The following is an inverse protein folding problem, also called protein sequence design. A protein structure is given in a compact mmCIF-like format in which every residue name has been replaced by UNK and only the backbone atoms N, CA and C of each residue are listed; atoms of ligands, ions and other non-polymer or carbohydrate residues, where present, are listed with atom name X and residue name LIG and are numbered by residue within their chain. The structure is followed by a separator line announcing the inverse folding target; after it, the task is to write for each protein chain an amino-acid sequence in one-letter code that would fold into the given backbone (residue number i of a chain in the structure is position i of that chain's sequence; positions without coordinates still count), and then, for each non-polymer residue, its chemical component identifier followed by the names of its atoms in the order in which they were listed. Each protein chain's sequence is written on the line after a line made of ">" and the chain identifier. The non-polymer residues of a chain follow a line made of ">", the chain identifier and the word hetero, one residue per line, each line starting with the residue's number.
data_IF_049123596310
#
_entry.id   IF_049123596310
#
_cell.length_a   1.000
_cell.length_b   1.000
_cell.length_c   1.000
_cell.angle_alpha   90.00
_cell.angle_beta   90.00
_cell.angle_gamma   90.00
#
_symmetry.space_group_name_H-M   'P 1'
#
loop_
_entity.id
_entity.type
_entity.pdbx_description
1 polymer ?
#
# COMPACT_ATOMS: atom_id res chain seq x y z
N UNK A 1 -6.28 13.83 -3.59
CA UNK A 1 -7.89 12.84 -3.23
C UNK A 1 -7.61 11.29 -3.14
N UNK A 2 -8.66 10.74 -2.23
CA UNK A 2 -8.81 9.53 -2.26
C UNK A 2 -9.89 9.25 -2.27
N UNK A 3 -10.76 8.38 -3.31
CA UNK A 3 -11.60 7.66 -3.05
C UNK A 3 -11.65 6.36 -3.19
N UNK A 4 -13.25 5.48 -3.02
CA UNK A 4 -13.03 4.20 -2.69
C UNK A 4 -14.94 4.03 -2.96
N UNK A 5 -15.00 2.76 -4.15
CA UNK A 5 -15.88 2.32 -4.15
C UNK A 5 -16.27 1.11 -3.79
N UNK A 6 -16.72 0.56 -2.72
CA UNK A 6 -17.34 -0.76 -2.35
C UNK A 6 -17.84 -2.08 -3.04
N UNK A 7 -18.29 -1.35 -3.96
CA UNK A 7 -19.29 -2.02 -4.56
C UNK A 7 -18.86 -2.42 -5.94
N UNK A 8 -17.19 -1.73 -6.36
CA UNK A 8 -16.60 -2.52 -7.36
C UNK A 8 -16.16 -3.42 -7.47
N UNK A 9 -16.66 -4.70 -8.26
CA UNK A 9 -16.37 -6.27 -8.68
C UNK A 9 -15.44 -6.04 -9.77
N UNK A 10 -14.37 -6.59 -9.77
CA UNK A 10 -12.74 -6.47 -10.43
C UNK A 10 -13.54 -6.59 -11.98
N UNK A 11 -14.28 -6.40 -12.65
CA UNK A 11 -14.48 -6.27 -14.00
C UNK A 11 -13.83 -5.47 -14.85
N UNK A 12 -12.73 -5.76 -15.30
CA UNK A 12 -11.45 -5.38 -16.66
C UNK A 12 -11.24 -4.64 -16.85
N UNK A 13 -9.94 -4.05 -16.11
CA UNK A 13 -9.06 -3.48 -16.44
C UNK A 13 -7.45 -4.55 -16.13
N UNK A 14 -7.33 -4.34 -17.47
CA UNK A 14 -5.40 -5.49 -17.37
C UNK A 14 -4.75 -4.28 -16.08
N UNK A 15 -4.07 -5.25 -15.81
CA UNK A 15 -3.39 -5.38 -14.35
C UNK A 15 -1.93 -4.03 -15.21
N UNK A 16 -1.78 -3.02 -14.68
CA UNK A 16 -1.09 -1.83 -14.84
C UNK A 16 -1.20 -1.68 -16.78
N UNK A 17 -2.59 -1.47 -17.18
CA UNK A 17 -2.91 -0.75 -18.11
C UNK A 17 -3.03 0.62 -17.80
N UNK A 18 -2.35 1.31 -18.71
CA UNK A 18 -2.34 2.75 -19.09
C UNK A 18 -3.85 3.07 -19.92
N UNK A 19 -4.86 3.65 -19.46
CA UNK A 19 -5.84 4.41 -20.47
C UNK A 19 -5.41 5.77 -20.33
N UNK A 20 -5.16 6.60 -21.16
CA UNK A 20 -5.32 7.82 -21.81
C UNK A 20 -6.62 8.20 -22.32
N UNK A 21 -6.82 9.33 -22.02
CA UNK A 21 -8.08 10.33 -22.49
C UNK A 21 -7.84 11.36 -23.01
N UNK A 22 -8.68 12.27 -22.98
CA UNK A 22 -8.47 13.83 -23.26
C UNK A 22 -7.77 14.95 -21.94
N UNK A 23 -8.50 14.16 -20.65
CA UNK A 23 -7.82 14.79 -19.72
C UNK A 23 -7.80 13.91 -18.95
N UNK A 24 -7.11 12.90 -18.70
CA UNK A 24 -6.19 11.99 -17.47
C UNK A 24 -5.53 10.82 -18.47
N UNK A 25 -4.46 10.85 -17.36
CA UNK A 25 -4.25 8.88 -17.92
C UNK A 25 -4.79 8.18 -16.34
N UNK A 26 -4.81 6.66 -16.49
CA UNK A 26 -5.34 6.19 -15.36
C UNK A 26 -4.44 5.07 -15.49
N UNK A 27 -3.64 4.52 -14.23
CA UNK A 27 -3.44 3.28 -14.12
C UNK A 27 -4.21 2.44 -13.19
N UNK A 28 -4.25 1.19 -13.78
CA UNK A 28 -4.35 0.04 -12.47
C UNK A 28 -3.47 -0.52 -11.84
N UNK A 29 -3.43 -0.02 -10.32
CA UNK A 29 -2.21 -0.77 -9.37
C UNK A 29 -2.93 -1.63 -8.24
N UNK A 30 -2.22 -2.65 -7.42
CA UNK A 30 -2.57 -3.59 -6.48
C UNK A 30 -1.79 -2.96 -5.68
N UNK A 31 -2.05 -2.55 -4.13
CA UNK A 31 -1.93 -2.54 -3.00
C UNK A 31 -2.90 -3.47 -1.79
N UNK A 32 -1.50 -4.30 -2.06
CA UNK A 32 -1.98 -6.04 -0.75
C UNK A 32 -2.91 -6.45 -1.16
N UNK A 33 -3.44 -6.72 -2.43
CA UNK A 33 -4.87 -7.08 -2.78
C UNK A 33 -6.52 -6.14 -3.22
N UNK A 34 -5.83 -4.72 -3.00
CA UNK A 34 -6.66 -4.17 -3.18
C UNK A 34 -6.31 -3.75 -4.73
N UNK A 35 -7.61 -3.79 -5.84
CA UNK A 35 -7.25 -2.96 -7.19
C UNK A 35 -7.55 -0.96 -6.68
N UNK A 36 -6.85 -0.58 -7.11
CA UNK A 36 -6.45 1.26 -7.17
C UNK A 36 -6.03 1.38 -8.76
N UNK A 37 -7.19 2.45 -8.74
CA UNK A 37 -6.80 3.65 -10.03
C UNK A 37 -6.02 4.77 -9.75
N UNK A 38 -4.34 4.75 -10.28
CA UNK A 38 -4.33 6.08 -9.92
C UNK A 38 -4.93 6.77 -11.79
N UNK A 39 -5.02 8.35 -11.18
CA UNK A 39 -5.61 9.36 -12.15
C UNK A 39 -4.60 10.35 -12.47
N UNK A 40 -3.80 10.64 -13.48
CA UNK A 40 -2.91 12.09 -13.60
C UNK A 40 -3.79 12.64 -14.78
N UNK A 41 -3.93 13.89 -14.13
CA UNK A 41 -4.80 15.06 -15.34
C UNK A 41 -4.42 16.43 -14.78
N UNK A 42 -4.68 17.51 -15.71
CA UNK A 42 -4.68 18.80 -15.40
C UNK A 42 -5.21 18.84 -13.90
N UNK A 43 -4.79 19.51 -13.32
CA UNK A 43 -5.53 19.87 -11.59
C UNK A 43 -6.41 21.40 -12.31
N UNK A 44 -6.62 21.65 -13.22
CA UNK A 44 -7.68 22.24 -13.84
C UNK A 44 -9.10 21.62 -14.26
N UNK A 45 -8.52 20.66 -14.01
CA UNK A 45 -10.03 19.21 -14.50
C UNK A 45 -10.18 18.66 -13.15
N UNK A 46 -9.94 18.95 -11.98
CA UNK A 46 -9.90 18.39 -10.84
C UNK A 46 -11.57 18.06 -10.22
N UNK A 47 -12.30 19.29 -10.32
CA UNK A 47 -13.95 19.45 -10.26
C UNK A 47 -14.63 18.04 -11.27
N UNK A 48 -14.12 18.20 -12.50
CA UNK A 48 -14.87 17.33 -13.75
C UNK A 48 -14.19 15.97 -13.14
N UNK A 49 -13.30 15.41 -12.82
CA UNK A 49 -13.07 13.90 -12.40
C UNK A 49 -13.58 14.19 -10.68
N UNK A 50 -13.26 14.80 -10.23
CA UNK A 50 -14.07 14.26 -8.94
C UNK A 50 -15.54 13.87 -9.09
N UNK A 51 -16.49 14.73 -9.68
CA UNK A 51 -18.33 14.72 -10.50
C UNK A 51 -18.29 13.61 -10.79
N UNK A 52 -17.15 12.95 -11.83
CA UNK A 52 -17.43 12.16 -12.37
C UNK A 52 -17.33 10.52 -11.41
N UNK A 53 -16.49 11.05 -10.61
CA UNK A 53 -16.30 9.65 -9.69
C UNK A 53 -17.31 9.56 -8.47
N UNK A 54 -17.60 10.62 -8.00
CA UNK A 54 -18.91 10.64 -7.53
C UNK A 54 -20.15 9.90 -7.82
N UNK A 55 -20.67 10.52 -9.56
CA UNK A 55 -21.88 9.79 -10.20
C UNK A 55 -21.70 8.15 -10.33
N UNK A 56 -20.41 7.54 -10.05
CA UNK A 56 -20.13 6.49 -10.11
C UNK A 56 -20.15 6.17 -8.90
N UNK A 57 -20.80 6.14 -8.04
CA UNK A 57 -21.33 5.61 -6.63
C UNK A 57 -19.42 5.77 -5.59
N UNK A 58 -18.68 6.66 -6.35
CA UNK A 58 -17.51 6.49 -5.21
C UNK A 58 -17.38 7.65 -4.32
N UNK A 59 -17.32 6.81 -3.12
CA UNK A 59 -16.78 8.48 -2.00
C UNK A 59 -15.62 8.50 -1.75
N UNK A 60 -15.15 10.36 -1.52
CA UNK A 60 -14.26 10.80 -1.26
C UNK A 60 -13.69 10.44 -0.16
N UNK A 61 -12.85 10.12 0.64
CA UNK A 61 -12.06 9.57 1.81
C UNK A 61 -11.37 11.07 2.68
N UNK A 62 -11.68 11.34 3.40
CA UNK A 62 -10.92 12.64 3.80
C UNK A 62 -9.58 11.68 4.57
N UNK A 63 -9.13 12.91 5.00
CA UNK A 63 -7.37 12.13 5.70
C UNK A 63 -7.64 10.95 6.77
N UNK A 64 -8.43 11.10 7.58
CA UNK A 64 -8.54 9.98 8.96
C UNK A 64 -9.45 8.89 8.42
N UNK A 65 -10.35 8.94 7.75
CA UNK A 65 -10.94 7.85 6.98
C UNK A 65 -9.72 6.89 6.06
N UNK A 66 -8.58 7.71 5.66
CA UNK A 66 -7.86 7.02 4.36
C UNK A 66 -7.01 6.77 5.32
N UNK A 67 -6.63 7.37 6.37
CA UNK A 67 -5.55 6.74 7.51
C UNK A 67 -6.00 5.48 7.63
N UNK A 68 -7.25 5.44 8.63
CA UNK A 68 -7.63 4.38 8.91
C UNK A 68 -8.11 3.31 8.14
N UNK A 69 -8.45 3.29 6.96
CA UNK A 69 -8.46 2.40 5.88
C UNK A 69 -6.82 1.46 5.37
N UNK A 70 -6.04 3.02 4.93
CA UNK A 70 -4.55 1.95 4.73
C UNK A 70 -4.34 1.16 5.92
N UNK A 71 -4.15 2.05 7.11
CA UNK A 71 -3.43 1.21 8.22
C UNK A 71 -4.06 -0.64 8.55
N UNK A 72 -5.61 -0.15 8.20
CA UNK A 72 -6.16 -2.05 8.40
C UNK A 72 -5.68 -2.52 7.38
N UNK A 73 -5.74 -2.29 5.96
CA UNK A 73 -4.96 -3.07 5.06
C UNK A 73 -3.56 -2.95 4.39
N UNK A 74 -2.89 -2.82 5.72
CA UNK A 74 -1.37 -3.00 5.39
C UNK A 74 -1.05 -2.30 4.54
N UNK A 75 -1.26 -0.81 4.01
CA UNK A 75 -0.70 -0.26 2.98
C UNK A 75 0.31 0.43 3.49
N UNK A 76 1.82 0.22 3.03
CA UNK A 76 2.65 1.52 3.77
C UNK A 76 2.35 2.40 2.85
N UNK A 77 2.20 3.88 3.39
CA UNK A 77 2.27 5.17 2.47
C UNK A 77 3.08 6.41 3.72
N UNK A 78 3.63 7.44 2.80
CA UNK A 78 4.42 8.87 3.26
C UNK A 78 5.70 7.44 3.95
N UNK A 79 6.54 9.21 4.96
CA UNK A 79 7.91 8.73 5.65
C UNK A 79 8.07 7.67 7.02
N UNK A 80 6.53 7.63 7.51
CA UNK A 80 6.30 6.35 8.37
C UNK A 80 6.68 5.26 8.39
N UNK A 81 6.41 4.43 6.75
CA UNK A 81 6.91 3.28 6.46
C UNK A 81 7.79 3.38 5.70
N UNK A 82 8.14 4.20 4.37
CA UNK A 82 8.54 4.29 3.08
C UNK A 82 10.12 4.86 3.45
N UNK A 83 10.77 4.63 4.05
CA UNK A 83 12.23 5.48 4.62
C UNK A 83 13.50 4.53 4.28
N UNK A 84 14.84 4.77 5.22
CA UNK A 84 15.99 4.64 5.08
C UNK A 84 15.82 3.01 6.08
N UNK A 85 15.05 2.81 6.88
CA UNK A 85 14.59 1.83 7.92
C UNK A 85 14.82 0.78 7.72
N UNK A 86 13.77 0.47 6.53
CA UNK A 86 13.05 -0.79 6.63
C UNK A 86 13.31 -1.02 5.20
N UNK A 87 13.29 -2.24 4.91
CA UNK A 87 13.34 -2.96 3.34
C UNK A 87 12.50 -3.13 2.79
N UNK A 88 12.30 -2.39 1.66
CA UNK A 88 10.89 -2.68 0.52
C UNK A 88 10.09 -4.19 1.04
N UNK A 89 10.82 -5.50 0.47
CA UNK A 89 10.51 -6.19 0.92
C UNK A 89 9.90 -6.69 2.84
N UNK A 90 10.48 -6.25 3.41
CA UNK A 90 9.59 -6.08 4.84
C UNK A 90 8.25 -5.22 5.01
N UNK A 91 8.16 -4.79 4.18
CA UNK A 91 6.74 -3.80 3.72
C UNK A 91 5.74 -4.10 2.91
N UNK A 92 5.55 -5.51 2.52
CA UNK A 92 5.05 -5.92 1.13
C UNK A 92 5.39 -5.44 -0.05
N UNK A 93 6.31 -4.82 -0.33
CA UNK A 93 6.62 -4.13 -2.09
C UNK A 93 6.81 -4.83 -2.99
N UNK A 94 6.74 -5.75 -2.62
CA UNK A 94 7.65 -7.31 -3.57
C UNK A 94 6.90 -7.08 -5.10
N UNK A 95 5.65 -6.76 -5.05
CA UNK A 95 4.95 -6.73 -6.05
C UNK A 95 5.24 -5.22 -7.02
N UNK A 96 6.42 -4.50 -6.49
CA UNK A 96 6.42 -2.91 -7.31
C UNK A 96 7.93 -3.03 -7.47
N UNK A 97 9.17 -4.19 -7.06
CA UNK A 97 9.94 -3.98 -7.64
C UNK A 97 10.37 -4.97 -9.20
N UNK A 98 11.12 -4.47 -9.94
CA UNK A 98 11.24 -5.46 -11.05
C UNK A 98 12.49 -6.22 -10.86
N UNK A 99 12.50 -7.37 -10.52
CA UNK A 99 13.75 -8.32 -10.68
C UNK A 99 14.79 -8.24 -11.99
N UNK A 100 14.03 -7.97 -13.10
CA UNK A 100 14.25 -8.39 -14.19
C UNK A 100 14.96 -7.39 -15.30
N UNK A 101 14.50 -6.19 -14.45
CA UNK A 101 15.50 -4.96 -15.42
C UNK A 101 16.60 -4.61 -14.70
N UNK A 102 17.03 -4.21 -15.83
CA UNK A 102 18.95 -3.57 -15.94
C UNK A 102 18.86 -3.25 -14.14
N UNK A 103 20.63 -3.02 -13.94
CA UNK A 103 21.16 -2.60 -12.46
C UNK A 103 21.09 -1.36 -12.02
N UNK A 104 19.88 -1.70 -11.05
CA UNK A 104 19.84 -0.22 -9.79
C UNK A 104 20.52 -0.87 -8.18
N UNK A 105 21.10 0.69 -7.81
CA UNK A 105 21.50 0.57 -6.43
C UNK A 105 20.68 0.15 -5.71
N UNK A 106 21.23 -0.68 -4.89
CA UNK A 106 20.69 -1.53 -3.86
C UNK A 106 20.37 -3.00 -4.60
N UNK A 107 20.07 -3.34 -5.64
CA UNK A 107 19.66 -4.60 -6.35
C UNK A 107 20.20 -5.51 -5.93
N UNK A 108 21.53 -6.01 -5.99
CA UNK A 108 22.07 -6.72 -4.99
C UNK A 108 21.55 -7.66 -3.64
N UNK A 109 21.37 -6.72 -2.86
CA UNK A 109 20.65 -6.68 -1.35
C UNK A 109 19.25 -7.20 -1.72
N UNK A 110 18.58 -6.57 -2.52
CA UNK A 110 17.20 -7.40 -2.37
C UNK A 110 17.15 -8.34 -3.39
N UNK A 111 17.87 -8.67 -4.41
CA UNK A 111 17.78 -10.05 -4.81
C UNK A 111 17.96 -10.99 -4.19
N UNK A 112 19.65 -10.72 -2.96
CA UNK A 112 20.01 -12.09 -2.19
C UNK A 112 19.22 -11.94 -1.11
N UNK A 113 17.76 -11.39 -0.75
CA UNK A 113 17.31 -11.23 0.76
C UNK A 113 15.58 -12.07 -0.40
N UNK A 114 15.75 -11.61 -1.68
CA UNK A 114 14.83 -13.04 -1.97
C UNK A 114 15.11 -14.32 -2.29
N UNK A 115 16.09 -13.98 -3.41
CA UNK A 115 16.39 -15.54 -3.48
C UNK A 115 16.41 -16.46 -2.08
N UNK A 116 17.55 -16.07 -1.15
CA UNK A 116 17.53 -17.07 -0.14
C UNK A 116 16.44 -16.72 1.06
N UNK A 117 15.67 -16.10 0.55
CA UNK A 117 13.85 -15.70 1.43
C UNK A 117 14.46 -15.46 3.06
N UNK A 118 15.30 -14.88 3.21
CA UNK A 118 16.14 -13.98 4.27
C UNK A 118 15.61 -12.50 4.67
N UNK A 119 14.25 -12.50 4.07
CA UNK A 119 13.29 -11.43 4.79
C UNK A 119 13.27 -11.76 6.14
N UNK A 120 13.40 -11.66 7.45
CA UNK A 120 13.17 -11.39 8.92
C UNK A 120 11.53 -10.39 9.25
N UNK A 121 11.61 -10.02 8.69
CA UNK A 121 10.53 -9.08 9.40
C UNK A 121 9.44 -8.74 8.46
N UNK A 122 8.60 -8.05 8.27
CA UNK A 122 6.98 -7.99 7.87
C UNK A 122 6.30 -7.20 8.48
N UNK A 123 5.83 -6.13 8.16
CA UNK A 123 4.52 -4.92 7.83
C UNK A 123 3.74 -5.85 7.77
N UNK A 124 2.47 -5.70 9.03
CA UNK A 124 1.40 -6.21 9.29
C UNK A 124 0.47 -5.35 9.77
N UNK A 125 -1.06 -5.45 10.08
CA UNK A 125 -2.09 -4.37 10.89
C UNK A 125 -2.31 -5.67 11.71
N UNK A 126 -2.18 -4.70 13.34
CA UNK A 126 -2.97 -5.76 13.98
C UNK A 126 -4.39 -4.78 14.69
N UNK A 127 -4.82 -5.39 15.28
CA UNK A 127 -5.57 -4.49 16.42
C UNK A 127 -4.95 -4.45 17.13
N UNK A 128 -5.41 -2.92 17.93
CA UNK A 128 -4.51 -2.57 18.81
C UNK A 128 -4.58 -3.25 20.29
N UNK A 129 -5.95 -3.83 20.49
CA UNK A 129 -6.94 -4.79 21.97
C UNK A 129 -6.00 -5.89 21.87
N UNK A 130 -5.90 -6.58 20.78
CA UNK A 130 -5.50 -8.28 20.78
C UNK A 130 -3.85 -8.54 20.88
N UNK A 131 -2.72 -7.66 20.17
CA UNK A 131 -1.65 -7.17 19.80
C UNK A 131 -0.56 -6.76 20.93
N UNK A 132 -0.70 -6.83 22.21
CA UNK A 132 0.15 -7.05 23.27
C UNK A 132 1.85 -7.82 23.12
N UNK A 133 1.76 -9.01 22.29
CA UNK A 133 2.71 -9.61 22.27
C UNK A 133 3.05 -9.51 21.14
N UNK A 134 2.92 -8.81 19.96
CA UNK A 134 3.78 -8.77 18.38
C UNK A 134 4.15 -6.88 19.04
N UNK A 135 3.43 -6.71 19.25
CA UNK A 135 3.87 -4.80 19.59
C UNK A 135 5.23 -5.01 20.36
N UNK A 136 5.39 -5.44 21.81
CA UNK A 136 6.48 -5.38 22.04
C UNK A 136 7.30 -7.03 22.09
N UNK A 137 6.67 -7.65 20.68
CA UNK A 137 8.33 -8.30 20.86
C UNK A 137 9.67 -7.83 20.29
N UNK A 138 10.80 -8.24 20.43
CA UNK A 138 12.10 -7.84 20.37
C UNK A 138 12.42 -7.06 19.09
N UNK A 139 12.79 -6.00 18.61
CA UNK A 139 13.03 -5.90 16.55
C UNK A 139 11.54 -5.46 15.97
N UNK A 140 10.32 -5.14 17.03
CA UNK A 140 9.10 -4.31 16.64
C UNK A 140 9.38 -2.94 16.53
N UNK A 141 8.74 -2.37 15.63
CA UNK A 141 8.57 -1.15 15.39
C UNK A 141 7.05 -0.58 14.92
N UNK A 142 6.08 0.29 15.67
CA UNK A 142 4.75 0.79 15.25
C UNK A 142 5.38 2.02 14.51
N UNK A 143 4.85 1.84 12.75
CA UNK A 143 4.72 2.77 12.18
C UNK A 143 4.09 3.61 12.02
N UNK A 144 2.72 3.08 12.20
CA UNK A 144 1.22 3.76 12.17
C UNK A 144 0.45 3.68 12.75
N UNK A 145 -0.70 4.06 13.35
CA UNK A 145 -1.91 3.74 14.43
C UNK A 145 -3.20 4.87 14.18
N UNK A 146 -3.72 3.98 14.03
CA UNK A 146 -5.68 4.58 13.95
C UNK A 146 -5.69 3.76 15.50
N UNK A 147 -7.58 4.32 15.78
CA UNK A 147 -7.78 4.18 17.11
C UNK A 147 -8.17 2.56 16.99
N UNK A 148 -8.29 1.55 16.36
CA UNK A 148 -8.38 0.05 16.36
C UNK A 148 -7.30 -0.52 16.26
N UNK A 149 -6.09 0.24 14.91
CA UNK A 149 -5.44 -0.89 14.20
C UNK A 149 -4.18 -0.41 14.12
N UNK A 150 -2.72 -1.11 14.15
CA UNK A 150 -1.98 -0.09 14.38
C UNK A 150 -1.19 -0.96 12.94
N UNK A 151 -0.08 -0.40 12.65
CA UNK A 151 0.71 -1.59 11.61
C UNK A 151 2.47 -1.26 11.93
N UNK A 152 2.70 -2.58 12.24
CA UNK A 152 4.28 -2.82 12.63
C UNK A 152 4.52 -4.09 11.96
N UNK A 153 6.15 -3.36 11.86
CA UNK A 153 7.32 -4.17 11.47
C UNK A 153 7.37 -5.03 12.41
N UNK A 154 7.17 -6.27 12.14
CA UNK A 154 7.71 -7.38 13.18
C UNK A 154 8.35 -8.33 12.64
N UNK A 155 9.42 -9.25 13.44
CA UNK A 155 10.25 -10.44 12.80
C UNK A 155 8.57 -11.16 12.96
N UNK A 156 9.01 -12.26 11.75
CA UNK A 156 8.11 -13.31 11.20
C UNK A 156 7.93 -14.40 12.50
N UNK A 157 9.23 -15.09 13.11
CA UNK A 157 9.16 -15.47 14.11
C UNK A 157 8.05 -15.29 15.21
N UNK A 158 7.80 -14.11 15.67
CA UNK A 158 6.65 -14.06 16.33
C UNK A 158 5.46 -13.32 15.87
N UNK A 159 4.95 -13.79 14.66
CA UNK A 159 3.70 -13.71 13.85
C UNK A 159 3.06 -15.32 14.37
N UNK A 160 2.16 -15.12 15.08
CA UNK A 160 1.31 -16.36 15.23
C UNK A 160 0.98 -16.61 13.38
N UNK A 161 1.10 -18.22 13.04
CA UNK A 161 0.56 -18.19 11.55
C UNK A 161 -1.15 -18.52 12.13
#
# INVERSE_FOLDING_TARGET
>A
IKFTNPSLSSKSINKNEIISGHFYSAKTTFYNKHESIDFLFDKSNLEIIKNLLLDKDFLELDLDNFLSFRIKNCIPYGSNEINSTFNPLELNLDHIIDFDKGCYIGQEVIARLDTYNKVQKKLISINTKDSSGVINSPGSTITSQSDNNCMVVARKKYLKN
#
